data_IF_422843726739
#
_entry.id   IF_422843726739
#
_cell.length_a   1.000
_cell.length_b   1.000
_cell.length_c   1.000
_cell.angle_alpha   90.00
_cell.angle_beta   90.00
_cell.angle_gamma   90.00
#
_symmetry.space_group_name_H-M   'P 1'
#
loop_
_entity.id
_entity.type
_entity.pdbx_description
1 polymer ?
#
# COMPACT_ATOMS: atom_id res chain seq x y z
N UNK A 1 21.86 31.55 27.03
CA UNK A 1 22.91 30.18 26.56
C UNK A 1 21.74 29.06 26.75
N UNK A 2 21.63 28.74 25.75
CA UNK A 2 20.04 27.66 25.64
C UNK A 2 21.19 26.36 26.43
N UNK A 3 21.05 25.52 26.86
CA UNK A 3 21.30 23.90 27.12
C UNK A 3 21.08 22.96 26.25
N UNK A 4 22.18 22.84 25.84
CA UNK A 4 22.04 21.60 24.21
C UNK A 4 22.03 20.16 25.41
N UNK A 5 22.70 20.23 26.40
CA UNK A 5 23.18 18.99 26.87
C UNK A 5 21.79 18.03 27.02
N UNK A 6 20.55 18.38 26.46
CA UNK A 6 19.59 17.28 26.41
C UNK A 6 19.05 16.72 25.76
N UNK A 7 19.60 17.02 23.94
CA UNK A 7 19.19 16.52 23.11
C UNK A 7 19.69 15.31 22.61
N UNK A 8 18.98 14.45 22.14
CA UNK A 8 19.55 12.32 22.19
C UNK A 8 20.25 13.26 20.35
N UNK A 9 21.00 11.91 20.65
CA UNK A 9 22.34 11.81 19.08
C UNK A 9 21.14 12.56 17.67
N UNK A 10 19.75 11.80 18.04
CA UNK A 10 19.21 12.09 16.98
C UNK A 10 18.18 13.52 16.66
N UNK A 11 18.17 14.52 18.22
CA UNK A 11 17.65 15.82 17.89
C UNK A 11 19.09 16.59 17.60
N UNK A 12 20.15 16.18 17.64
CA UNK A 12 21.29 17.41 17.24
C UNK A 12 21.39 17.17 15.99
N UNK A 13 21.59 16.09 15.39
CA UNK A 13 21.36 15.18 13.78
C UNK A 13 20.17 16.41 12.96
N UNK A 14 19.17 16.01 13.48
CA UNK A 14 17.81 16.73 12.89
C UNK A 14 18.19 18.22 13.06
N UNK A 15 19.12 18.64 14.35
CA UNK A 15 19.08 20.48 14.29
C UNK A 15 20.02 20.73 13.28
N UNK A 16 21.11 20.09 13.06
CA UNK A 16 21.99 20.20 12.07
C UNK A 16 21.19 20.35 10.69
N UNK A 17 21.01 19.21 10.21
CA UNK A 17 19.90 19.02 8.70
C UNK A 17 18.85 20.45 8.76
N UNK A 18 18.16 20.72 9.78
CA UNK A 18 17.42 21.91 10.03
C UNK A 18 17.99 23.31 9.73
N UNK A 19 19.17 23.40 9.85
CA UNK A 19 20.33 23.94 9.66
C UNK A 19 21.66 24.23 7.67
N UNK A 20 21.11 23.27 7.18
CA UNK A 20 21.37 22.95 5.85
C UNK A 20 20.45 23.76 5.45
N UNK A 21 20.93 23.90 3.58
CA UNK A 21 20.53 24.39 2.57
C UNK A 21 19.28 23.54 2.01
N UNK A 22 18.45 23.70 0.97
CA UNK A 22 17.77 22.74 0.29
C UNK A 22 18.25 21.60 0.21
N UNK A 23 17.67 20.43 0.31
CA UNK A 23 18.45 19.02 0.06
C UNK A 23 18.71 18.65 -1.18
N UNK A 24 19.20 17.29 -1.13
CA UNK A 24 19.48 16.62 -2.21
C UNK A 24 18.13 15.24 -2.25
N UNK A 25 17.48 14.93 -3.35
CA UNK A 25 16.62 14.06 -3.40
C UNK A 25 17.02 12.74 -4.63
N UNK A 26 16.99 11.30 -3.99
CA UNK A 26 17.35 10.76 -4.90
C UNK A 26 16.29 9.99 -4.80
N UNK A 27 15.34 8.96 -6.40
CA UNK A 27 14.46 8.81 -7.11
C UNK A 27 14.49 7.21 -7.27
N UNK A 28 14.61 6.39 -6.38
CA UNK A 28 14.91 4.90 -7.09
C UNK A 28 13.11 4.55 -7.78
N UNK A 29 13.67 4.42 -9.27
CA UNK A 29 12.97 3.21 -9.88
C UNK A 29 13.02 2.11 -10.17
N UNK A 30 12.67 0.73 -9.85
CA UNK A 30 13.00 -0.11 -10.52
C UNK A 30 12.02 -0.76 -11.55
N UNK A 31 12.79 -1.24 -12.54
CA UNK A 31 11.72 -1.47 -13.84
C UNK A 31 12.44 -3.06 -14.61
N UNK A 32 11.08 -3.81 -14.50
CA UNK A 32 11.31 -4.89 -15.27
C UNK A 32 9.58 -4.87 -16.03
N UNK A 33 10.32 -5.25 -17.74
CA UNK A 33 9.24 -5.45 -18.61
C UNK A 33 8.34 -4.19 -18.91
N UNK A 34 8.23 -3.08 -18.93
CA UNK A 34 7.64 -1.81 -18.89
C UNK A 34 8.13 -0.57 -20.09
N UNK A 35 8.35 -1.19 -21.08
CA UNK A 35 9.41 -0.12 -22.14
C UNK A 35 7.50 0.66 -23.10
N UNK A 36 6.34 0.18 -22.45
CA UNK A 36 5.07 0.93 -23.20
C UNK A 36 5.20 2.18 -22.43
N UNK A 37 5.61 1.81 -20.47
CA UNK A 37 4.93 3.03 -19.35
C UNK A 37 6.47 4.11 -19.31
N UNK A 38 7.39 3.34 -19.18
CA UNK A 38 8.75 3.73 -18.32
C UNK A 38 9.20 5.23 -19.14
N UNK A 39 9.02 4.96 -20.08
CA UNK A 39 9.77 7.04 -20.98
C UNK A 39 8.52 8.13 -20.03
N UNK A 40 7.31 7.99 -20.13
CA UNK A 40 6.22 8.72 -19.61
C UNK A 40 6.24 8.58 -18.08
N UNK A 41 6.86 8.07 -17.45
CA UNK A 41 6.83 7.84 -15.85
C UNK A 41 8.19 8.89 -15.81
N UNK A 42 9.28 8.17 -16.04
CA UNK A 42 10.76 8.89 -15.90
C UNK A 42 10.57 10.80 -16.72
N UNK A 43 9.82 10.74 -17.72
CA UNK A 43 9.93 12.47 -17.86
C UNK A 43 8.71 13.19 -16.69
N UNK A 44 7.94 12.37 -16.27
CA UNK A 44 7.29 12.98 -15.19
C UNK A 44 7.67 13.77 -13.46
N UNK A 45 8.85 12.59 -13.23
CA UNK A 45 9.95 12.58 -12.30
C UNK A 45 10.87 13.81 -12.73
N UNK A 46 11.78 13.43 -14.24
CA UNK A 46 12.27 14.55 -14.39
C UNK A 46 11.89 16.20 -14.24
N UNK A 47 10.50 16.19 -14.57
CA UNK A 47 9.90 17.39 -14.91
C UNK A 47 9.31 18.40 -14.12
N UNK A 48 9.82 17.52 -12.60
CA UNK A 48 9.59 18.20 -11.17
C UNK A 48 9.90 19.61 -11.23
N UNK A 49 9.23 20.05 -10.48
CA UNK A 49 10.27 21.68 -10.12
C UNK A 49 11.15 21.52 -8.97
N UNK A 50 12.47 22.00 -9.23
CA UNK A 50 13.26 21.90 -8.24
C UNK A 50 13.31 22.72 -6.88
N UNK A 51 12.24 23.62 -6.71
CA UNK A 51 12.28 24.90 -5.97
C UNK A 51 12.65 24.67 -4.41
N UNK A 52 12.36 23.12 -4.19
CA UNK A 52 12.67 22.77 -2.50
C UNK A 52 13.84 21.86 -2.50
N UNK A 53 14.39 21.41 -3.59
CA UNK A 53 15.76 20.46 -3.70
C UNK A 53 16.87 21.46 -4.23
N UNK A 54 18.29 21.07 -4.16
CA UNK A 54 19.30 21.57 -4.34
C UNK A 54 19.50 20.88 -5.61
N UNK A 55 19.31 19.56 -5.43
CA UNK A 55 20.15 18.33 -6.71
C UNK A 55 18.91 17.22 -6.95
N UNK A 56 18.76 16.59 -8.03
CA UNK A 56 17.97 15.50 -7.85
C UNK A 56 18.93 14.37 -8.64
N UNK A 57 18.78 13.19 -8.24
CA UNK A 57 19.31 11.99 -8.70
C UNK A 57 17.79 11.14 -8.80
N UNK A 58 17.90 10.53 -10.21
CA UNK A 58 17.28 9.46 -10.07
C UNK A 58 18.33 8.11 -10.69
N UNK A 59 18.07 7.09 -9.78
CA UNK A 59 18.15 5.46 -10.33
C UNK A 59 17.24 4.43 -10.20
N UNK A 60 17.83 4.12 -11.52
CA UNK A 60 16.41 3.12 -12.06
C UNK A 60 17.14 1.96 -12.33
N UNK A 61 16.93 0.69 -12.08
CA UNK A 61 17.44 -0.11 -11.97
C UNK A 61 17.06 -0.96 -12.58
N UNK A 62 17.41 -1.38 -13.89
CA UNK A 62 16.44 -2.59 -14.73
C UNK A 62 16.91 -4.04 -14.39
N UNK A 63 15.73 -4.36 -14.06
CA UNK A 63 15.84 -5.96 -13.30
C UNK A 63 15.88 -6.98 -14.68
N UNK A 64 16.94 -6.77 -15.13
CA UNK A 64 17.15 -7.82 -16.52
C UNK A 64 15.58 -7.74 -17.43
N UNK A 65 15.28 -6.98 -17.84
CA UNK A 65 14.31 -6.65 -18.65
C UNK A 65 14.91 -7.13 -20.21
N UNK A 66 13.50 -7.89 -20.58
CA UNK A 66 14.02 -8.56 -22.10
C UNK A 66 13.00 -7.84 -23.39
N UNK A 67 12.22 -6.69 -23.02
CA UNK A 67 11.60 -5.98 -24.02
C UNK A 67 12.72 -4.61 -24.34
N UNK A 68 11.56 -3.55 -24.56
CA UNK A 68 12.54 -2.48 -25.22
C UNK A 68 13.05 -1.48 -23.96
N UNK A 69 12.58 -2.25 -22.47
CA UNK A 69 12.79 -1.17 -21.86
C UNK A 69 14.11 -0.44 -21.36
N UNK A 70 15.35 -1.46 -21.53
CA UNK A 70 16.49 -1.31 -21.38
C UNK A 70 17.51 -0.48 -22.39
N UNK A 71 16.50 -0.18 -23.67
CA UNK A 71 16.78 0.42 -25.23
C UNK A 71 16.70 2.12 -24.41
N UNK A 72 14.95 2.05 -23.97
CA UNK A 72 14.60 3.57 -23.54
C UNK A 72 15.61 3.96 -22.45
N UNK A 73 16.08 3.34 -21.38
CA UNK A 73 16.58 3.77 -20.35
C UNK A 73 18.14 4.27 -20.45
N UNK A 74 18.80 3.74 -21.51
CA UNK A 74 20.06 3.93 -22.06
C UNK A 74 19.89 5.38 -22.43
N UNK A 75 18.84 5.42 -23.46
CA UNK A 75 18.79 6.89 -24.13
C UNK A 75 18.84 7.88 -23.35
N UNK A 76 17.27 7.94 -22.14
CA UNK A 76 17.04 8.64 -21.15
C UNK A 76 18.55 9.20 -20.37
N UNK A 77 19.10 8.02 -19.85
CA UNK A 77 20.86 8.18 -19.25
C UNK A 77 21.97 9.07 -20.34
N UNK A 78 21.48 8.51 -21.45
CA UNK A 78 22.80 9.76 -22.21
C UNK A 78 21.89 11.24 -22.50
N UNK A 79 20.72 11.35 -22.11
CA UNK A 79 20.42 12.66 -22.59
C UNK A 79 19.94 13.21 -21.00
N UNK A 80 20.15 12.76 -20.28
CA UNK A 80 19.85 13.39 -18.83
C UNK A 80 20.84 12.87 -17.60
N UNK A 81 21.67 13.78 -17.37
CA UNK A 81 22.79 13.87 -16.54
C UNK A 81 22.68 13.21 -15.18
N UNK A 82 21.09 13.43 -14.58
CA UNK A 82 20.72 12.94 -13.24
C UNK A 82 20.66 11.66 -13.16
N UNK A 83 19.93 11.23 -14.18
CA UNK A 83 19.73 9.71 -14.48
C UNK A 83 21.10 8.67 -14.33
N UNK A 84 20.94 7.74 -13.88
CA UNK A 84 21.70 6.70 -13.84
C UNK A 84 21.47 5.59 -13.49
N UNK A 85 21.56 4.11 -14.74
CA UNK A 85 20.92 3.31 -14.59
C UNK A 85 21.79 1.67 -14.17
N UNK A 86 21.27 0.82 -13.72
CA UNK A 86 21.87 -0.17 -12.80
C UNK A 86 21.45 -1.06 -13.37
N UNK A 87 21.71 -2.05 -14.50
CA UNK A 87 21.26 -3.37 -14.58
C UNK A 87 21.79 -4.71 -13.97
N UNK A 88 20.63 -5.41 -13.28
CA UNK A 88 21.26 -6.87 -13.01
C UNK A 88 20.15 -7.77 -13.61
N UNK A 89 20.66 -9.26 -13.15
CA UNK A 89 19.69 -10.17 -13.08
C UNK A 89 18.47 -10.34 -12.74
N UNK A 90 17.28 -10.97 -12.75
CA UNK A 90 16.21 -10.75 -12.46
C UNK A 90 16.25 -11.08 -11.08
N UNK A 91 15.80 -10.32 -10.27
CA UNK A 91 16.23 -10.63 -9.23
C UNK A 91 15.10 -10.70 -8.24
N UNK A 92 13.97 -9.77 -8.88
CA UNK A 92 12.64 -9.03 -8.26
C UNK A 92 12.73 -7.93 -7.61
N UNK A 93 11.09 -7.10 -7.55
CA UNK A 93 11.34 -5.59 -7.03
C UNK A 93 11.81 -5.18 -5.80
N UNK A 94 11.66 -5.95 -4.74
CA UNK A 94 12.54 -5.98 -3.42
C UNK A 94 13.76 -5.84 -3.56
N UNK A 95 14.70 -6.65 -4.42
CA UNK A 95 16.28 -6.95 -5.03
C UNK A 95 16.55 -5.29 -5.50
N UNK A 96 15.33 -5.08 -6.66
CA UNK A 96 16.02 -3.85 -7.08
C UNK A 96 16.08 -2.55 -6.37
N UNK A 97 14.53 -2.34 -5.37
CA UNK A 97 14.16 -1.46 -4.98
C UNK A 97 15.92 -1.19 -3.93
N UNK A 98 16.35 -2.63 -3.33
CA UNK A 98 17.79 -2.57 -2.66
C UNK A 98 19.21 -1.72 -3.06
N UNK A 99 19.03 -2.61 -4.27
CA UNK A 99 20.49 -2.07 -4.98
C UNK A 99 20.27 -0.33 -5.44
N UNK A 100 19.02 -0.02 -5.65
CA UNK A 100 19.00 1.48 -6.09
C UNK A 100 19.15 2.66 -4.51
N UNK A 101 18.63 1.90 -3.82
CA UNK A 101 18.99 2.38 -2.28
C UNK A 101 20.40 2.50 -1.90
N UNK A 102 20.92 1.28 -2.01
CA UNK A 102 22.87 1.31 -1.95
C UNK A 102 23.07 2.20 -2.44
N UNK A 103 22.27 2.60 -3.93
CA UNK A 103 23.03 3.79 -5.07
C UNK A 103 22.86 5.08 -4.32
N UNK A 104 22.02 5.34 -3.48
CA UNK A 104 21.26 6.40 -3.58
C UNK A 104 22.71 7.22 -2.25
N UNK A 105 22.64 8.62 -2.96
CA UNK A 105 23.15 9.36 -2.32
C UNK A 105 22.86 10.51 -1.91
N UNK A 106 21.38 11.13 -1.85
CA UNK A 106 20.93 12.01 -1.76
C UNK A 106 20.43 12.18 -0.27
N UNK A 107 20.24 13.07 0.49
CA UNK A 107 19.73 13.71 1.84
C UNK A 107 18.48 13.00 2.19
N UNK A 108 17.56 12.87 0.97
CA UNK A 108 16.03 12.37 0.95
C UNK A 108 15.81 11.23 0.01
N UNK A 109 14.77 10.48 0.16
CA UNK A 109 14.85 9.33 -0.59
C UNK A 109 13.57 9.00 -0.78
N UNK A 110 13.27 9.00 -2.45
CA UNK A 110 11.83 8.30 -3.03
C UNK A 110 11.76 7.60 -3.53
N UNK A 111 10.40 6.47 -3.62
CA UNK A 111 10.36 5.68 -4.59
C UNK A 111 9.14 5.86 -5.82
N UNK A 112 9.14 5.55 -7.22
CA UNK A 112 8.57 5.65 -8.33
C UNK A 112 8.28 3.97 -9.09
N UNK A 113 6.85 3.39 -8.83
CA UNK A 113 6.92 2.37 -9.63
C UNK A 113 6.85 3.11 -11.19
N UNK A 114 7.50 1.86 -12.33
CA UNK A 114 7.91 2.40 -13.70
C UNK A 114 6.67 2.55 -14.60
N UNK A 115 5.46 2.21 -14.31
CA UNK A 115 4.32 2.19 -14.83
C UNK A 115 3.51 3.25 -14.66
N UNK A 116 3.70 4.61 -13.38
CA UNK A 116 3.10 4.97 -12.81
C UNK A 116 3.44 6.68 -13.28
N UNK A 117 2.92 7.52 -12.83
CA UNK A 117 3.46 9.13 -13.10
C UNK A 117 3.33 10.01 -11.86
N UNK A 118 3.88 11.65 -11.80
CA UNK A 118 3.77 12.29 -10.82
C UNK A 118 3.15 13.11 -11.47
N UNK A 119 2.23 14.27 -10.08
CA UNK A 119 1.45 15.47 -10.70
C UNK A 119 2.40 16.16 -10.72
N UNK A 120 2.32 17.27 -11.19
CA UNK A 120 3.34 18.79 -11.08
C UNK A 120 3.29 19.14 -9.69
N UNK A 121 4.63 19.44 -9.37
CA UNK A 121 4.92 19.95 -7.90
C UNK A 121 4.62 18.52 -6.82
N UNK A 122 4.79 17.46 -6.93
CA UNK A 122 4.87 16.39 -6.10
C UNK A 122 5.44 16.58 -5.08
N UNK A 123 6.47 16.33 -5.12
CA UNK A 123 7.28 16.62 -3.77
C UNK A 123 7.69 18.07 -2.70
N UNK A 124 7.17 18.95 -3.41
CA UNK A 124 7.57 20.26 -3.07
C UNK A 124 6.69 20.42 -1.61
N UNK A 125 6.04 19.69 -1.49
CA UNK A 125 4.59 19.81 -0.24
C UNK A 125 5.44 18.92 1.03
N UNK A 126 6.12 17.75 0.50
CA UNK A 126 6.20 17.00 1.67
C UNK A 126 8.14 17.67 1.66
N UNK A 127 8.87 17.96 1.17
CA UNK A 127 10.59 18.32 1.46
C UNK A 127 10.08 19.80 2.21
N UNK A 128 8.93 20.56 1.70
CA UNK A 128 9.20 21.75 2.83
C UNK A 128 8.63 21.14 4.33
N UNK A 129 7.64 20.14 4.53
CA UNK A 129 7.25 19.83 5.74
C UNK A 129 8.06 19.46 6.27
N UNK A 130 8.46 18.76 5.71
CA UNK A 130 10.09 18.09 6.28
C UNK A 130 11.33 18.90 6.96
N UNK A 131 11.81 19.72 6.01
CA UNK A 131 12.48 20.88 6.41
C UNK A 131 12.11 22.07 7.81
N UNK A 132 10.68 22.14 7.99
CA UNK A 132 9.85 22.69 8.90
C UNK A 132 9.87 22.00 9.99
N UNK A 133 9.43 20.59 9.65
CA UNK A 133 9.67 19.78 10.86
C UNK A 133 10.67 18.73 11.94
N UNK A 134 11.48 18.18 10.48
CA UNK A 134 12.44 17.90 11.20
C UNK A 134 11.92 15.98 11.21
N UNK A 135 10.81 15.79 11.23
CA UNK A 135 10.21 14.34 10.48
C UNK A 135 10.93 13.14 9.89
N UNK A 136 10.56 12.49 9.97
CA UNK A 136 11.59 11.12 9.78
C UNK A 136 11.44 10.73 8.08
N UNK A 137 10.09 10.72 7.61
CA UNK A 137 9.22 10.63 6.43
C UNK A 137 8.25 11.69 6.50
N UNK A 138 7.62 12.48 5.07
CA UNK A 138 6.34 12.55 4.97
C UNK A 138 5.36 11.89 3.66
N UNK A 139 4.68 11.73 4.02
CA UNK A 139 3.23 11.34 3.02
C UNK A 139 2.28 12.03 2.42
N UNK A 140 1.93 11.98 1.56
CA UNK A 140 1.17 12.59 0.53
C UNK A 140 0.09 11.55 0.41
N UNK A 141 -1.10 12.62 -0.42
CA UNK A 141 -2.10 11.32 -1.18
C UNK A 141 -2.08 10.65 -2.55
N UNK A 142 -2.81 9.96 -2.95
CA UNK A 142 -2.49 9.42 -4.41
C UNK A 142 -3.64 9.48 -5.07
N UNK A 143 -3.95 9.65 -6.43
CA UNK A 143 -5.30 9.41 -6.80
C UNK A 143 -5.05 8.24 -7.91
N UNK A 144 -6.11 6.98 -8.19
CA UNK A 144 -6.16 5.98 -9.06
C UNK A 144 -6.02 7.19 -10.23
N UNK A 145 -5.58 6.83 -11.36
CA UNK A 145 -5.86 7.07 -13.03
C UNK A 145 -6.26 5.98 -14.09
N UNK A 146 -7.63 6.20 -14.24
CA UNK A 146 -8.33 5.17 -15.28
C UNK A 146 -8.18 6.10 -16.74
N UNK A 147 -8.19 5.15 -17.84
CA UNK A 147 -8.72 5.87 -18.99
C UNK A 147 -9.91 5.02 -19.46
N UNK A 148 -11.22 5.42 -19.28
CA UNK A 148 -12.27 4.52 -20.00
C UNK A 148 -13.06 5.95 -21.32
N UNK A 149 -13.13 4.94 -22.07
CA UNK A 149 -13.58 5.26 -23.53
C UNK A 149 -12.60 6.78 -23.54
N UNK A 150 -11.36 6.68 -23.54
CA UNK A 150 -10.84 7.81 -24.21
C UNK A 150 -10.75 9.16 -22.66
N UNK A 151 -11.44 8.68 -22.04
CA UNK A 151 -11.26 9.97 -21.18
C UNK A 151 -10.76 9.40 -19.69
N UNK A 152 -9.80 10.18 -19.16
CA UNK A 152 -9.01 10.22 -17.97
C UNK A 152 -9.95 9.97 -16.62
N UNK A 153 -9.82 9.75 -16.01
CA UNK A 153 -10.89 9.90 -14.33
C UNK A 153 -9.86 9.51 -13.31
N UNK A 154 -9.84 10.87 -12.65
CA UNK A 154 -9.08 10.56 -11.18
C UNK A 154 -9.92 10.59 -9.67
N UNK A 155 -9.57 9.35 -8.95
CA UNK A 155 -10.25 9.43 -8.03
C UNK A 155 -9.61 8.72 -6.65
N UNK A 156 -9.49 9.39 -5.77
CA UNK A 156 -9.11 8.91 -4.32
C UNK A 156 -10.06 7.77 -4.06
N UNK A 157 -8.96 6.16 -3.51
CA UNK A 157 -9.83 5.54 -2.93
C UNK A 157 -10.41 6.25 -1.29
N UNK A 158 -11.38 5.60 -0.92
CA UNK A 158 -11.57 6.15 0.49
C UNK A 158 -11.20 5.74 1.82
N UNK A 159 -10.26 4.95 1.83
CA UNK A 159 -8.93 5.32 2.33
C UNK A 159 -7.82 5.87 2.63
N UNK A 160 -7.56 6.33 1.53
CA UNK A 160 -6.61 7.72 1.11
C UNK A 160 -7.60 8.99 1.39
N UNK A 161 -8.66 8.81 0.82
CA UNK A 161 -9.41 10.27 1.54
C UNK A 161 -9.34 10.24 2.97
N UNK A 162 -9.56 9.34 3.73
CA UNK A 162 -9.65 9.11 4.79
C UNK A 162 -8.12 9.92 6.00
N UNK A 163 -7.29 9.11 5.23
CA UNK A 163 -5.79 9.11 5.75
C UNK A 163 -5.45 10.32 5.24
N UNK A 164 -5.23 11.12 4.03
CA UNK A 164 -5.29 12.41 3.55
C UNK A 164 -6.57 13.52 3.76
N UNK A 165 -7.16 13.64 4.93
CA UNK A 165 -8.39 14.41 4.45
C UNK A 165 -8.29 15.31 5.35
N UNK A 166 -6.45 15.34 6.47
CA UNK A 166 -6.31 17.06 6.89
C UNK A 166 -4.46 16.71 7.03
N UNK A 167 -4.38 17.88 6.97
CA UNK A 167 -2.93 18.25 7.26
C UNK A 167 -2.30 17.76 8.66
N UNK A 168 -1.13 17.01 9.19
CA UNK A 168 -1.05 16.57 10.48
C UNK A 168 0.44 16.32 10.51
N UNK A 169 1.12 16.93 11.74
CA UNK A 169 2.76 17.16 11.05
C UNK A 169 3.22 16.37 12.54
N UNK A 170 4.86 16.04 12.35
CA UNK A 170 5.39 15.58 14.03
C UNK A 170 4.11 14.46 14.34
N UNK A 171 3.34 13.30 13.54
CA UNK A 171 2.43 12.43 13.96
C UNK A 171 3.43 10.92 14.51
N UNK A 172 3.48 10.42 15.54
CA UNK A 172 4.03 9.17 15.63
C UNK A 172 2.39 8.30 15.09
N UNK A 173 3.10 6.73 14.89
CA UNK A 173 1.99 5.86 14.45
C UNK A 173 0.76 5.89 15.46
N UNK A 174 1.06 5.76 16.84
CA UNK A 174 -0.14 5.10 17.93
C UNK A 174 -1.01 6.90 17.66
N UNK A 175 -0.98 7.84 17.28
CA UNK A 175 -1.63 8.86 17.02
C UNK A 175 -2.37 9.23 15.72
N UNK A 176 -1.76 7.95 14.81
CA UNK A 176 -2.18 8.03 13.54
C UNK A 176 -2.41 6.44 12.94
N UNK A 177 -3.15 5.51 13.65
CA UNK A 177 -2.59 4.21 13.88
C UNK A 177 -3.18 3.37 12.25
N UNK A 178 -4.12 4.34 11.58
CA UNK A 178 -4.67 3.78 10.36
C UNK A 178 -4.05 4.00 9.14
N UNK A 179 -2.75 4.90 9.43
CA UNK A 179 -1.87 4.98 8.18
C UNK A 179 -0.93 4.04 7.97
N UNK A 180 -1.35 2.44 8.98
CA UNK A 180 -0.51 1.17 9.06
C UNK A 180 -1.65 0.63 7.24
N UNK A 181 -2.52 1.02 7.17
CA UNK A 181 -3.11 0.83 5.76
C UNK A 181 -2.60 1.68 4.53
N UNK A 182 -1.87 2.61 4.84
CA UNK A 182 -1.21 3.53 3.44
C UNK A 182 0.24 2.82 3.81
N UNK A 183 0.28 1.88 2.91
CA UNK A 183 1.04 0.24 2.35
C UNK A 183 1.98 0.77 1.54
N UNK A 184 1.71 2.19 0.70
CA UNK A 184 2.62 2.26 -0.97
C UNK A 184 3.92 3.08 -0.07
N UNK A 185 5.09 2.95 -1.01
CA UNK A 185 5.84 3.61 -0.65
C UNK A 185 6.43 4.56 -1.58
N UNK A 186 5.87 4.73 -2.41
CA UNK A 186 5.47 5.63 -3.84
C UNK A 186 5.14 7.04 -3.56
N UNK A 187 4.40 7.23 -2.34
CA UNK A 187 3.82 8.46 -1.99
C UNK A 187 4.46 9.18 -1.03
N UNK A 188 5.67 9.28 -0.63
CA UNK A 188 6.38 9.38 0.61
C UNK A 188 7.82 9.53 -0.19
N UNK A 189 8.14 10.62 1.11
CA UNK A 189 9.75 11.27 1.23
C UNK A 189 10.11 11.22 2.21
N UNK A 190 11.06 9.91 2.63
CA UNK A 190 11.59 10.22 3.68
C UNK A 190 13.61 10.43 3.35
N UNK A 191 14.13 10.70 5.02
CA UNK A 191 15.02 11.11 4.99
C UNK A 191 15.86 10.06 4.82
N UNK A 192 17.05 9.21 3.83
CA UNK A 192 17.44 8.53 3.57
C UNK A 192 18.36 8.67 4.88
N UNK A 193 18.90 8.90 5.71
CA UNK A 193 19.29 8.08 6.94
C UNK A 193 18.54 7.66 7.81
N UNK A 194 17.37 7.73 8.13
CA UNK A 194 16.40 7.40 8.63
C UNK A 194 15.94 5.81 8.66
N UNK A 195 16.15 5.84 6.57
CA UNK A 195 15.75 4.49 6.10
C UNK A 195 16.98 3.47 6.63
N UNK A 196 18.52 4.09 6.65
CA UNK A 196 19.70 3.16 6.48
C UNK A 196 19.56 3.08 7.98
N UNK A 197 19.48 3.90 8.70
CA UNK A 197 20.33 3.49 10.68
C UNK A 197 18.78 2.65 11.26
N UNK A 198 17.84 2.46 10.26
CA UNK A 198 16.38 1.92 11.54
C UNK A 198 16.68 0.29 9.94
N UNK A 199 17.96 -0.09 9.39
CA UNK A 199 17.64 -0.88 8.70
C UNK A 199 16.45 -1.58 8.02
N UNK A 200 15.28 -0.79 7.19
CA UNK A 200 14.38 -1.03 6.74
C UNK A 200 14.87 -1.79 5.78
N UNK A 201 13.80 -2.92 5.49
CA UNK A 201 14.42 -3.64 4.02
C UNK A 201 12.78 -4.34 3.85
N UNK A 202 12.88 -3.99 2.39
CA UNK A 202 11.74 -4.71 1.53
C UNK A 202 11.67 -6.90 1.74
N UNK A 203 11.15 -7.42 2.22
CA UNK A 203 11.13 -9.35 2.01
C UNK A 203 11.39 -8.90 0.94
N UNK A 204 11.77 -10.09 0.28
CA UNK A 204 12.32 -10.84 -0.88
C UNK A 204 11.70 -11.74 -1.13
N UNK A 205 11.18 -11.71 -2.80
CA UNK A 205 10.82 -12.80 -3.46
C UNK A 205 8.79 -12.80 -3.04
N UNK A 206 8.31 -11.84 -2.61
CA UNK A 206 7.00 -11.46 -2.16
C UNK A 206 6.38 -10.56 -2.74
N UNK A 207 5.23 -10.33 -3.28
CA UNK A 207 4.39 -9.11 -3.91
C UNK A 207 4.09 -8.35 -3.27
N UNK A 208 3.70 -8.71 -1.72
CA UNK A 208 3.05 -7.68 -0.37
C UNK A 208 4.24 -7.12 0.02
N UNK A 209 5.56 -6.87 -0.54
CA UNK A 209 6.71 -6.79 -0.05
C UNK A 209 6.78 -5.32 1.16
N UNK A 210 6.13 -4.14 0.10
CA UNK A 210 5.71 -3.00 0.84
C UNK A 210 4.96 -2.82 1.68
N UNK A 211 3.73 -3.93 2.51
CA UNK A 211 3.35 -4.16 3.63
C UNK A 211 3.97 -4.28 5.01
N UNK A 212 4.88 -5.03 4.63
CA UNK A 212 6.22 -5.48 5.50
C UNK A 212 7.11 -3.92 5.81
N UNK A 213 7.75 -3.46 4.76
CA UNK A 213 8.68 -2.52 4.66
C UNK A 213 7.97 -1.04 5.76
N UNK A 214 7.12 -0.90 5.00
CA UNK A 214 5.94 0.40 5.58
C UNK A 214 5.74 -0.14 7.07
N UNK A 215 5.09 -1.16 7.45
CA UNK A 215 4.89 -1.78 8.85
C UNK A 215 6.28 -0.99 9.42
N UNK A 216 7.26 -1.36 9.29
CA UNK A 216 9.17 -0.99 9.99
C UNK A 216 9.31 0.34 9.94
N UNK A 217 8.73 1.03 8.29
CA UNK A 217 8.73 2.43 8.72
C UNK A 217 8.25 3.03 9.66
N UNK A 218 6.58 2.64 9.92
CA UNK A 218 5.65 3.41 10.83
C UNK A 218 5.99 3.38 12.26
N UNK A 219 6.89 2.16 12.83
CA UNK A 219 7.00 1.67 14.18
C UNK A 219 8.46 2.20 14.58
N UNK A 220 9.19 2.65 13.17
CA UNK A 220 11.02 3.20 13.94
C UNK A 220 10.21 4.51 13.89
N UNK A 221 9.57 5.30 13.42
CA UNK A 221 9.81 6.58 12.68
C UNK A 221 9.49 7.39 14.45
N UNK A 222 10.11 8.08 14.58
CA UNK A 222 10.07 9.22 15.94
C UNK A 222 9.09 10.24 15.44
N UNK A 223 8.48 10.21 13.99
CA UNK A 223 7.62 11.31 13.74
C UNK A 223 7.28 11.28 12.60
N UNK A 224 6.41 11.45 11.61
CA UNK A 224 6.21 11.60 10.38
C UNK A 224 4.60 12.65 10.23
N UNK A 225 4.95 13.39 8.47
CA UNK A 225 3.94 14.89 8.34
C UNK A 225 3.53 13.60 7.49
N UNK A 226 2.45 13.81 7.53
CA UNK A 226 0.59 13.62 6.57
C UNK A 226 0.15 14.92 5.87
N UNK A 227 0.61 14.30 4.75
CA UNK A 227 -0.42 15.88 3.77
C UNK A 227 -1.06 15.80 2.96
N UNK A 228 -2.09 16.71 2.31
CA UNK A 228 -3.12 16.24 1.95
C UNK A 228 -3.27 16.53 0.49
N UNK A 229 -2.01 17.01 -0.09
CA UNK A 229 -1.94 16.87 -1.51
C UNK A 229 -1.71 15.79 -2.26
N UNK A 230 -2.24 15.63 -3.09
CA UNK A 230 -2.07 14.62 -3.87
C UNK A 230 -0.63 14.40 -4.46
N UNK A 231 -0.02 13.31 -4.32
CA UNK A 231 2.10 13.56 -4.72
C UNK A 231 1.92 12.49 -5.98
N UNK A 232 0.64 11.32 -5.99
CA UNK A 232 1.17 10.28 -7.31
C UNK A 232 0.12 10.10 -7.96
N UNK A 233 0.36 9.91 -9.29
CA UNK A 233 -1.22 9.23 -10.08
C UNK A 233 -0.67 8.06 -10.30
N UNK A 234 -1.26 6.89 -9.63
CA UNK A 234 -1.50 5.33 -9.40
C UNK A 234 -2.61 5.37 -10.54
N UNK A 235 -1.64 4.58 -12.09
CA UNK A 235 -2.03 4.24 -13.06
C UNK A 235 -2.90 2.92 -12.91
N UNK A 236 -4.30 2.88 -13.68
CA UNK A 236 -4.90 2.03 -14.09
C UNK A 236 -4.64 1.25 -15.17
N UNK A 237 -3.92 -0.18 -15.45
CA UNK A 237 -3.52 -0.41 -16.35
C UNK A 237 -4.82 -1.37 -17.00
N UNK A 238 -5.19 -0.78 -18.86
CA UNK A 238 -6.12 -1.33 -18.96
C UNK A 238 -6.09 -2.53 -19.37
N UNK A 239 -5.31 -3.26 -19.33
CA UNK A 239 -5.11 -5.11 -20.00
C UNK A 239 -4.93 -6.23 -18.26
N UNK A 240 -4.80 -5.58 -17.21
CA UNK A 240 -4.99 -6.14 -16.11
C UNK A 240 -3.80 -7.02 -16.28
N UNK A 241 -3.03 -6.79 -16.83
CA UNK A 241 -1.61 -7.40 -16.44
C UNK A 241 -1.07 -7.14 -14.45
N UNK A 242 -1.80 -6.27 -14.04
CA UNK A 242 -0.69 -6.41 -12.62
C UNK A 242 -0.29 -7.65 -12.01
N UNK A 243 0.91 -7.47 -11.18
CA UNK A 243 0.94 -8.63 -10.37
C UNK A 243 0.18 -9.19 -9.29
N UNK A 244 -0.71 -8.14 -8.66
CA UNK A 244 -1.50 -8.52 -7.53
C UNK A 244 -3.38 -8.73 -8.32
N UNK A 245 -3.42 -9.16 -9.71
CA UNK A 245 -4.33 -9.44 -9.87
C UNK A 245 -4.37 -11.39 -10.12
N UNK A 246 -3.44 -11.66 -9.73
CA UNK A 246 -3.61 -13.22 -10.11
C UNK A 246 -3.75 -13.78 -9.29
N UNK A 247 -5.22 -13.94 -8.32
CA UNK A 247 -5.25 -14.65 -6.88
C UNK A 247 -6.06 -15.72 -7.09
N UNK A 248 -6.64 -16.22 -8.03
CA UNK A 248 -6.56 -17.21 -7.75
C UNK A 248 -5.12 -18.30 -7.92
N UNK A 249 -3.96 -17.47 -7.74
CA UNK A 249 -3.20 -18.69 -7.71
C UNK A 249 -2.73 -18.95 -6.23
N UNK A 250 -2.46 -20.38 -5.58
CA UNK A 250 -2.31 -20.55 -4.72
C UNK A 250 -0.96 -19.82 -3.52
N UNK A 251 0.07 -19.98 -4.90
CA UNK A 251 1.32 -18.56 -4.30
C UNK A 251 1.00 -17.35 -3.88
N UNK A 252 -0.36 -16.81 -4.64
CA UNK A 252 -0.79 -15.21 -4.34
C UNK A 252 -1.30 -15.52 -2.73
N UNK A 253 -2.34 -16.27 -2.72
CA UNK A 253 -2.90 -16.42 -1.32
C UNK A 253 -1.39 -16.79 0.05
N UNK A 254 -0.42 -17.67 -0.60
CA UNK A 254 0.27 -18.13 0.88
C UNK A 254 1.61 -16.68 1.27
N UNK A 255 2.01 -15.99 0.06
CA UNK A 255 2.61 -14.60 -0.32
C UNK A 255 1.70 -13.98 0.49
N UNK A 256 0.49 -13.60 0.79
CA UNK A 256 -0.72 -12.93 1.53
C UNK A 256 -0.42 -12.87 2.37
N UNK A 257 -0.15 -14.37 2.82
CA UNK A 257 -0.89 -14.97 4.66
C UNK A 257 0.40 -14.44 5.25
N UNK A 258 1.74 -14.59 4.45
CA UNK A 258 3.13 -14.81 4.96
C UNK A 258 3.44 -13.10 5.26
N UNK A 259 2.59 -12.39 4.59
CA UNK A 259 3.25 -10.72 4.47
C UNK A 259 2.25 -10.25 6.02
N UNK A 260 1.03 -10.55 6.05
CA UNK A 260 0.09 -10.35 7.11
C UNK A 260 0.43 -10.95 8.26
N UNK A 261 1.44 -12.03 8.20
CA UNK A 261 1.76 -12.89 9.59
C UNK A 261 3.19 -12.07 9.93
N UNK A 262 4.02 -11.94 9.12
CA UNK A 262 5.08 -10.56 9.77
C UNK A 262 4.56 -9.46 9.86
N UNK A 263 3.55 -8.98 9.29
CA UNK A 263 3.11 -7.39 9.79
C UNK A 263 2.56 -7.61 11.18
N UNK A 264 1.81 -8.35 11.58
CA UNK A 264 1.48 -8.71 13.21
C UNK A 264 2.65 -9.49 13.95
N UNK A 265 3.38 -9.93 13.65
CA UNK A 265 4.87 -10.01 14.32
C UNK A 265 5.46 -8.83 14.43
N UNK A 266 5.86 -7.66 13.98
CA UNK A 266 6.11 -6.58 13.68
C UNK A 266 5.51 -5.51 14.63
N UNK A 267 4.12 -5.51 14.53
CA UNK A 267 3.03 -4.61 15.59
C UNK A 267 3.29 -5.28 16.34
N UNK A 268 3.10 -6.30 17.03
CA UNK A 268 3.51 -7.68 18.44
C UNK A 268 4.69 -7.16 18.90
N UNK A 269 6.27 -6.83 18.15
CA UNK A 269 7.00 -6.80 18.73
C UNK A 269 7.42 -4.86 18.82
N UNK A 270 7.09 -4.25 18.48
CA UNK A 270 7.12 -2.97 18.34
C UNK A 270 6.19 -2.01 18.70
N UNK A 271 4.85 -1.73 18.85
CA UNK A 271 3.38 -1.82 18.64
C UNK A 271 2.94 -1.47 19.92
N UNK A 272 1.98 -0.95 20.23
CA UNK A 272 0.74 -1.07 21.04
C UNK A 272 -0.07 -2.07 21.11
N UNK A 273 -0.85 -2.38 22.23
CA UNK A 273 -2.29 -2.85 22.04
C UNK A 273 -3.23 -2.77 21.29
N UNK A 274 -3.28 -0.87 21.10
CA UNK A 274 -4.37 0.08 20.63
C UNK A 274 -3.62 -0.23 19.09
N UNK A 275 -2.60 -0.09 18.71
CA UNK A 275 -2.03 -0.26 17.44
C UNK A 275 -2.52 -1.80 16.55
N UNK A 276 -1.88 -2.82 17.81
CA UNK A 276 -2.57 -4.39 16.94
C UNK A 276 -4.22 -4.29 16.75
N UNK A 277 -4.89 -3.29 18.14
CA UNK A 277 -6.33 -3.32 17.82
C UNK A 277 -6.78 -2.96 16.74
N UNK A 278 -6.08 -2.17 16.18
CA UNK A 278 -6.59 -1.22 14.68
C UNK A 278 -6.10 -2.42 13.49
N UNK A 279 -4.61 -2.60 13.60
CA UNK A 279 -4.42 -3.98 12.35
C UNK A 279 -5.52 -4.58 12.50
N UNK A 280 -5.82 -4.99 13.30
CA UNK A 280 -6.65 -6.19 13.40
C UNK A 280 -8.22 -5.92 12.64
N UNK A 281 -8.76 -4.66 13.26
CA UNK A 281 -9.80 -4.40 13.16
C UNK A 281 -10.50 -3.95 12.15
N UNK A 282 -9.20 -2.85 11.58
CA UNK A 282 -9.17 -1.68 10.40
C UNK A 282 -8.19 -2.29 8.98
N UNK A 283 -7.29 -2.54 9.58
CA UNK A 283 -6.44 -2.79 8.66
C UNK A 283 -5.90 -3.94 7.55
N UNK A 284 -6.12 -5.04 8.27
CA UNK A 284 -5.54 -6.35 7.09
C UNK A 284 -6.80 -6.60 6.89
N UNK A 285 -7.97 -6.43 7.34
CA UNK A 285 -9.46 -7.23 6.82
C UNK A 285 -9.82 -6.72 5.30
N UNK A 286 -8.96 -5.02 5.37
CA UNK A 286 -9.43 -4.43 3.74
C UNK A 286 -9.17 -4.86 2.24
N UNK A 287 -7.89 -6.11 2.26
CA UNK A 287 -8.28 -6.71 1.32
C UNK A 287 -9.12 -8.69 0.97
N UNK A 288 -8.83 -8.76 2.13
CA UNK A 288 -9.04 -10.47 1.96
C UNK A 288 -10.14 -10.68 1.22
N UNK A 289 -11.27 -9.94 1.39
CA UNK A 289 -12.58 -10.27 0.42
C UNK A 289 -12.24 -10.45 -0.97
N UNK A 290 -11.30 -10.42 -1.48
CA UNK A 290 -10.69 -10.56 -2.78
C UNK A 290 -10.10 -12.30 -2.75
N UNK A 291 -9.60 -12.60 -1.73
CA UNK A 291 -9.17 -14.13 -1.47
C UNK A 291 -10.75 -14.92 -1.12
N UNK A 292 -11.53 -14.04 -0.09
CA UNK A 292 -12.77 -15.25 -0.27
C UNK A 292 -13.66 -15.27 -1.71
N UNK A 293 -13.55 -14.44 -2.69
CA UNK A 293 -13.70 -14.43 -4.03
C UNK A 293 -13.09 -15.92 -4.42
N UNK A 294 -12.15 -15.44 -4.58
CA UNK A 294 -10.90 -16.65 -5.37
C UNK A 294 -11.76 -18.05 -4.45
N UNK A 295 -11.51 -17.88 -3.26
CA UNK A 295 -11.55 -19.69 -2.85
C UNK A 295 -12.65 -20.28 -3.12
N UNK A 296 -13.78 -19.54 -4.08
CA UNK A 296 -14.77 -20.39 -4.82
C UNK A 296 -14.73 -20.11 -5.83
N UNK A 297 -13.95 -19.78 -6.96
CA UNK A 297 -13.86 -19.64 -7.96
C UNK A 297 -13.24 -20.85 -8.84
N UNK A 298 -13.69 -20.75 -10.05
CA UNK A 298 -14.01 -22.43 -10.73
C UNK A 298 -11.84 -22.24 -11.42
N UNK A 299 -11.42 -20.76 -11.62
CA UNK A 299 -10.52 -20.73 -11.59
C UNK A 299 -9.08 -21.57 -11.02
N UNK A 300 -9.87 -21.52 -9.64
CA UNK A 300 -8.90 -21.56 -8.73
C UNK A 300 -7.67 -22.59 -8.48
N UNK A 301 -6.32 -22.55 -8.48
CA UNK A 301 -5.39 -23.42 -8.49
C UNK A 301 -5.60 -23.80 -7.10
N UNK A 302 -5.91 -25.41 -7.07
CA UNK A 302 -5.83 -26.37 -5.95
C UNK A 302 -6.66 -25.92 -4.56
N UNK A 303 -8.29 -26.14 -5.19
CA UNK A 303 -9.09 -25.28 -4.51
C UNK A 303 -9.37 -25.62 -2.81
N UNK A 304 -9.19 -27.25 -2.79
CA UNK A 304 -9.53 -27.89 -1.06
C UNK A 304 -7.90 -27.37 -0.54
N UNK A 305 -7.19 -27.32 -1.39
CA UNK A 305 -5.65 -26.44 -0.49
C UNK A 305 -5.76 -25.26 -0.18
N UNK A 306 -6.54 -23.85 -1.06
CA UNK A 306 -6.82 -22.97 -0.98
C UNK A 306 -7.48 -22.48 -0.04
N UNK A 307 -8.67 -23.40 -0.12
CA UNK A 307 -9.54 -22.98 1.39
C UNK A 307 -9.04 -23.52 2.58
N UNK A 308 -8.37 -24.49 2.90
CA UNK A 308 -7.81 -24.89 3.94
C UNK A 308 -6.75 -23.42 4.26
N UNK A 309 -6.23 -23.19 3.82
CA UNK A 309 -4.64 -22.29 3.84
C UNK A 309 -5.78 -20.66 4.27
N UNK A 310 -6.59 -20.83 3.71
CA UNK A 310 -7.50 -18.94 3.79
C UNK A 310 -7.99 -19.47 5.06
N UNK A 311 -9.26 -20.51 5.33
CA UNK A 311 -9.83 -20.80 6.23
C UNK A 311 -8.88 -20.60 7.72
N UNK A 312 -7.75 -21.15 7.35
CA UNK A 312 -6.66 -21.42 8.43
C UNK A 312 -5.94 -19.77 8.94
N UNK A 313 -5.75 -19.64 8.21
CA UNK A 313 -5.30 -17.84 8.11
C UNK A 313 -6.57 -17.07 8.77
N UNK A 314 -7.79 -17.25 8.62
CA UNK A 314 -8.94 -16.32 8.83
C UNK A 314 -8.99 -16.95 10.32
N UNK A 315 -8.93 -17.76 11.07
CA UNK A 315 -8.86 -18.53 12.39
C UNK A 315 -7.64 -18.18 13.11
N UNK A 316 -6.67 -17.89 12.63
CA UNK A 316 -5.34 -17.65 12.94
C UNK A 316 -5.50 -16.21 13.43
N UNK A 317 -5.43 -15.48 12.14
CA UNK A 317 -5.36 -13.71 12.79
C UNK A 317 -6.25 -13.27 13.35
N UNK A 318 -7.42 -13.72 13.72
CA UNK A 318 -8.58 -12.98 14.41
C UNK A 318 -9.01 -13.94 15.40
N UNK A 319 -10.02 -15.31 14.96
CA UNK A 319 -10.71 -16.25 16.13
C UNK A 319 -9.56 -16.06 17.13
N UNK A 320 -8.98 -16.54 16.82
CA UNK A 320 -7.43 -17.45 18.00
C UNK A 320 -6.88 -15.50 18.73
N UNK A 321 -7.15 -14.41 17.73
CA UNK A 321 -6.40 -13.50 18.32
C UNK A 321 -7.34 -13.29 19.16
N UNK A 322 -8.96 -13.24 19.38
CA UNK A 322 -9.69 -13.02 20.66
C UNK A 322 -10.54 -11.91 19.58
N UNK A 323 -10.21 -11.72 17.98
CA UNK A 323 -10.98 -10.27 17.50
C UNK A 323 -11.78 -10.95 16.20
N UNK A 324 -13.04 -11.93 16.45
CA UNK A 324 -13.32 -12.06 15.48
C UNK A 324 -13.74 -11.41 13.92
N UNK A 325 -13.76 -11.81 13.22
CA UNK A 325 -13.79 -11.02 11.72
C UNK A 325 -14.82 -10.06 11.72
N UNK A 326 -16.20 -10.95 12.28
CA UNK A 326 -17.39 -10.47 11.78
C UNK A 326 -17.27 -8.25 12.96
N UNK A 327 -16.55 -8.54 14.09
CA UNK A 327 -16.36 -7.30 14.37
C UNK A 327 -15.39 -6.25 13.96
N UNK A 328 -14.31 -6.58 12.37
CA UNK A 328 -14.17 -5.60 11.90
C UNK A 328 -14.62 -4.88 11.22
N UNK A 329 -13.83 -3.25 10.74
CA UNK A 329 -14.66 -2.37 10.00
C UNK A 329 -14.79 -2.69 8.62
N UNK A 330 -14.82 -3.58 8.10
CA UNK A 330 -14.91 -4.09 6.91
C UNK A 330 -16.82 -3.84 6.45
N UNK A 331 -17.04 -3.81 4.97
CA UNK A 331 -18.68 -3.62 4.44
C UNK A 331 -18.65 -5.20 4.99
N UNK A 332 -20.13 -4.92 5.83
CA UNK A 332 -21.15 -6.28 6.29
C UNK A 332 -20.86 -7.64 5.62
N UNK A 333 -20.59 -7.06 3.89
CA UNK A 333 -20.58 -8.29 3.03
C UNK A 333 -19.52 -9.47 3.20
N UNK A 334 -18.22 -8.37 3.51
CA UNK A 334 -16.90 -9.46 3.35
C UNK A 334 -17.25 -9.78 5.03
N UNK A 335 -17.53 -9.32 6.18
CA UNK A 335 -17.88 -10.20 7.55
C UNK A 335 -18.62 -11.36 7.11
N UNK A 336 -20.06 -11.34 6.24
CA UNK A 336 -20.25 -12.40 6.20
C UNK A 336 -19.46 -13.20 5.31
N UNK A 337 -19.03 -13.18 4.90
CA UNK A 337 -17.65 -13.92 3.37
C UNK A 337 -17.26 -14.33 4.54
N UNK A 338 -16.37 -13.20 5.69
CA UNK A 338 -15.16 -14.11 6.04
C UNK A 338 -15.95 -15.23 7.54
N UNK A 339 -16.85 -14.80 7.77
CA UNK A 339 -17.72 -15.76 9.00
C UNK A 339 -18.18 -17.06 8.54
N UNK A 340 -18.57 -16.85 6.84
CA UNK A 340 -18.71 -18.77 6.40
C UNK A 340 -17.36 -19.25 5.95
N UNK A 341 -16.11 -18.94 5.96
CA UNK A 341 -15.50 -19.24 5.60
C UNK A 341 -14.63 -19.69 7.04
N UNK A 342 -14.78 -19.13 8.21
CA UNK A 342 -14.62 -19.40 9.31
C UNK A 342 -15.08 -20.46 10.13
N UNK A 343 -16.94 -20.90 9.44
CA UNK A 343 -17.50 -21.86 9.26
C UNK A 343 -17.55 -23.06 9.01
N UNK A 344 -16.38 -22.96 7.98
CA UNK A 344 -15.75 -24.15 6.75
C UNK A 344 -17.26 -24.34 5.87
N UNK A 345 -18.09 -23.03 5.41
CA UNK A 345 -19.24 -22.79 4.90
C UNK A 345 -18.75 -22.91 3.10
N UNK A 346 -18.44 -23.47 2.72
CA UNK A 346 -17.59 -23.17 0.93
C UNK A 346 -18.76 -23.25 0.17
N UNK A 347 -19.56 -24.15 0.03
CA UNK A 347 -20.87 -23.96 -0.59
C UNK A 347 -21.91 -22.62 -0.71
N UNK A 348 -22.03 -22.07 0.63
CA UNK A 348 -22.67 -21.34 0.60
C UNK A 348 -21.95 -19.52 0.56
N UNK A 349 -20.84 -19.72 0.65
CA UNK A 349 -19.90 -18.63 0.33
C UNK A 349 -20.01 -18.40 -1.25
N UNK A 350 -19.86 -19.45 -2.02
CA UNK A 350 -20.09 -19.43 -3.53
C UNK A 350 -21.51 -18.72 -3.56
N UNK A 351 -22.68 -19.70 -3.19
CA UNK A 351 -23.70 -18.94 -3.21
C UNK A 351 -24.28 -17.79 -3.10
N UNK A 352 -23.74 -16.86 -1.65
CA UNK A 352 -23.60 -15.48 -1.53
C UNK A 352 -23.13 -14.47 -3.02
N UNK A 353 -21.71 -15.37 -3.28
CA UNK A 353 -20.96 -14.51 -4.57
C UNK A 353 -21.66 -14.61 -5.44
N UNK A 354 -22.22 -15.76 -6.20
CA UNK A 354 -23.25 -15.54 -7.24
C UNK A 354 -24.53 -14.96 -6.52
N UNK A 355 -25.22 -14.87 -5.71
CA UNK A 355 -26.21 -13.77 -5.35
C UNK A 355 -25.63 -12.14 -5.58
N UNK A 356 -24.31 -12.07 -5.06
CA UNK A 356 -23.05 -10.88 -5.35
C UNK A 356 -23.06 -9.87 -6.84
N UNK A 357 -22.71 -10.70 -7.31
CA UNK A 357 -22.48 -10.91 -9.00
C UNK A 357 -23.96 -10.75 -9.68
N UNK A 358 -24.81 -11.54 -9.38
CA UNK A 358 -26.36 -11.08 -9.98
C UNK A 358 -26.65 -10.07 -9.63
N UNK A 359 -26.99 -9.44 -8.18
CA UNK A 359 -27.89 -8.60 -7.70
C UNK A 359 -27.28 -7.54 -7.21
N UNK A 360 -26.18 -7.39 -7.19
CA UNK A 360 -25.44 -6.32 -6.29
C UNK A 360 -25.35 -6.96 -4.87
N UNK A 361 -24.03 -6.44 -4.19
CA UNK A 361 -23.75 -6.99 -2.74
C UNK A 361 -24.78 -6.13 -1.19
N UNK A 362 -25.56 -5.32 -1.45
CA UNK A 362 -26.35 -4.61 -0.82
C UNK A 362 -28.01 -5.50 -1.10
N UNK A 363 -28.04 -6.45 -2.45
CA UNK A 363 -29.56 -6.96 -2.37
C UNK A 363 -29.12 -8.90 -2.06
N UNK A 364 -27.78 -8.95 -2.01
CA UNK A 364 -27.50 -10.59 -1.80
C UNK A 364 -27.41 -10.69 -0.17
N UNK A 365 -26.48 -9.27 0.58
CA UNK A 365 -26.78 -9.09 1.92
C UNK A 365 -27.96 -9.30 2.24
N UNK A 366 -29.40 -8.98 1.92
CA UNK A 366 -30.69 -8.62 2.38
C UNK A 366 -31.39 -9.45 2.37
N UNK A 367 -30.79 -10.24 1.02
CA UNK A 367 -31.68 -12.05 0.69
C UNK A 367 -30.64 -13.39 0.98
N UNK A 368 -29.72 -13.34 1.41
CA UNK A 368 -29.46 -14.62 1.88
C UNK A 368 -29.98 -15.58 2.71
N UNK A 369 -29.65 -16.89 2.75
CA UNK A 369 -30.80 -17.81 2.97
C UNK A 369 -30.53 -17.66 4.66
N UNK A 370 -28.92 -18.07 4.90
CA UNK A 370 -29.05 -17.75 6.33
C UNK A 370 -29.14 -16.87 7.45
N UNK A 371 -29.79 -16.06 6.89
CA UNK A 371 -30.86 -14.69 7.90
C UNK A 371 -31.20 -15.18 9.36
N UNK A 372 -32.15 -16.68 9.07
CA UNK A 372 -32.52 -17.31 10.35
C UNK A 372 -31.71 -18.56 11.26
N UNK A 373 -30.08 -18.34 10.53
CA UNK A 373 -29.40 -19.44 11.24
C UNK A 373 -28.87 -18.85 12.04
N UNK A 374 -29.13 -19.78 13.31
CA UNK A 374 -29.05 -19.44 15.00
C UNK A 374 -27.67 -18.78 15.51
N UNK A 375 -26.29 -19.66 14.33
CA UNK A 375 -25.41 -19.40 14.51
C UNK A 375 -24.36 -18.05 14.03
N UNK A 376 -25.34 -17.46 13.28
CA UNK A 376 -25.03 -16.00 12.36
C UNK A 376 -24.98 -14.87 13.67
N UNK A 377 -23.84 -14.32 13.84
CA UNK A 377 -23.57 -12.99 14.58
C UNK A 377 -24.84 -12.41 14.70
N UNK A 378 -25.58 -11.42 15.71
CA UNK A 378 -26.96 -10.95 15.72
C UNK A 378 -26.58 -9.64 14.70
N UNK A 379 -25.89 -8.76 14.61
CA UNK A 379 -25.00 -7.98 13.52
C UNK A 379 -24.80 -8.35 12.29
N UNK A 380 -24.82 -9.25 12.29
CA UNK A 380 -24.71 -9.89 10.57
C UNK A 380 -25.98 -10.59 10.42
N UNK A 381 -27.24 -10.43 11.17
CA UNK A 381 -28.30 -10.66 11.14
C UNK A 381 -29.59 -9.15 10.28
N UNK A 382 -28.77 -8.43 11.46
CA UNK A 382 -29.53 -7.38 11.45
C UNK A 382 -28.93 -6.10 10.30
N UNK A 383 -28.42 -6.47 9.60
CA UNK A 383 -27.30 -6.08 7.93
C UNK A 383 -28.57 -4.72 7.45
N UNK A 384 -30.09 -5.22 7.84
CA UNK A 384 -30.61 -3.93 7.16
C UNK A 384 -30.36 -2.61 7.83
N UNK A 385 -30.20 -2.37 8.75
CA UNK A 385 -30.09 -1.13 10.15
C UNK A 385 -28.78 -0.79 9.51
N UNK A 386 -27.88 -1.41 9.44
CA UNK A 386 -26.20 -0.69 8.83
C UNK A 386 -26.27 -0.39 7.35
N UNK A 387 -26.86 -1.04 6.61
CA UNK A 387 -26.81 -0.42 5.46
C UNK A 387 -27.09 0.86 5.08
N UNK A 388 -27.87 2.04 6.00
CA UNK A 388 -28.09 2.94 5.54
C UNK A 388 -27.33 3.98 6.33
N UNK A 389 -26.38 3.64 7.21
CA UNK A 389 -25.21 4.06 8.26
C UNK A 389 -24.22 3.91 7.10
N UNK A 390 -23.68 3.84 6.27
CA UNK A 390 -22.95 3.43 5.69
C UNK A 390 -23.02 4.44 4.38
N UNK A 391 -22.31 5.46 4.64
CA UNK A 391 -23.07 5.98 3.34
C UNK A 391 -22.44 6.15 2.23
N UNK A 392 -22.67 6.40 1.12
CA UNK A 392 -22.89 6.27 -0.49
C UNK A 392 -21.49 5.92 -0.89
N UNK A 393 -20.23 6.68 -0.41
CA UNK A 393 -18.81 6.33 -0.57
C UNK A 393 -18.42 5.10 -0.09
N UNK A 394 -18.60 4.27 0.86
CA UNK A 394 -18.19 2.89 1.22
C UNK A 394 -18.48 1.94 0.07
N UNK A 395 -19.79 2.12 -0.57
CA UNK A 395 -20.43 1.30 -1.44
C UNK A 395 -19.55 1.11 -3.15
N UNK A 396 -18.73 2.17 -3.56
CA UNK A 396 -18.07 2.65 -4.67
C UNK A 396 -16.77 2.30 -4.71
N UNK A 397 -16.67 1.48 -4.23
CA UNK A 397 -15.10 0.43 -4.24
C UNK A 397 -15.53 -0.75 -4.78
N UNK A 398 -16.89 -1.11 -4.98
CA UNK A 398 -17.35 -2.47 -5.49
C UNK A 398 -17.91 -2.04 -6.59
N UNK A 399 -17.07 -1.72 -7.48
CA UNK A 399 -17.69 -2.23 -9.41
C UNK A 399 -17.57 -3.39 -9.55
N UNK A 400 -18.62 -4.22 -9.96
CA UNK A 400 -18.84 -6.12 -10.40
C UNK A 400 -17.58 -5.29 -11.71
N UNK A 401 -16.76 -6.54 -11.63
CA UNK A 401 -15.86 -6.60 -13.05
C UNK A 401 -16.49 -7.17 -14.01
N UNK A 402 -17.37 -6.46 -15.12
CA UNK A 402 -18.08 -6.95 -16.32
C UNK A 402 -17.05 -7.63 -16.95
N UNK A 403 -17.32 -9.05 -17.31
CA UNK A 403 -16.60 -9.59 -18.36
C UNK A 403 -16.63 -8.77 -19.50
#
# INVERSE_FOLDING_TARGET
MSDWRHLTEAGVRRARELLRGRPTLSVVVPVYNVAEYVEKSLRSVLDQPRREISGLEVIVVDDGSTDGSAQILRRMAAEEACVTVITQPNSGVSTARHTGIDAATGDLLTFVDPDDTLPVDAWSAMVRSLRRTGSDFAVGAAERVAVEGGVERRFMTPLMRRNHAAERLRCRIEDAPLMLADIFVWNKVFRRSFWTENAIVFPERTRYQDQVALTQVFLAADSFDVMTEVVYDWQVRADRSSATQKRAQLANLVERIDTKRQTIDLVRAGGSAHLMQTLLVEVLPIDMWEHFRAAVHPDTEDPLRYWELLRGAVLEFWYDAGVPFEDTTVPAVQRLMAWLVAQDRAEDLAALIAMIDRYGARKAVVRHPWREDPALPPDLRDIHRDIHKVGRGALLTWQPMRG
#
